data_IF_739025991757
#
_entry.id   IF_739025991757
#
_cell.length_a   1.000
_cell.length_b   1.000
_cell.length_c   1.000
_cell.angle_alpha   90.00
_cell.angle_beta   90.00
_cell.angle_gamma   90.00
#
_symmetry.space_group_name_H-M   'P 1'
#
loop_
_entity.id
_entity.type
_entity.pdbx_description
1 polymer ?
#
# COMPACT_ATOMS: atom_id res chain seq x y z
N UNK A 1 -16.72 10.84 -7.10
CA UNK A 1 -17.09 9.79 -8.36
C UNK A 1 -16.23 9.24 -8.59
N UNK A 2 -16.07 8.03 -7.88
CA UNK A 2 -15.41 6.64 -8.21
C UNK A 2 -15.81 5.73 -7.00
N UNK A 3 -16.96 4.61 -7.58
CA UNK A 3 -17.74 3.68 -7.16
C UNK A 3 -17.16 2.40 -8.07
N UNK A 4 -15.98 2.21 -6.89
CA UNK A 4 -15.35 0.23 -7.24
C UNK A 4 -16.06 -0.14 -6.15
N UNK A 5 -17.30 -0.96 -6.92
CA UNK A 5 -18.28 -1.77 -6.63
C UNK A 5 -17.64 -3.05 -5.37
N UNK A 6 -17.21 -3.23 -4.83
CA UNK A 6 -16.75 -4.16 -3.86
C UNK A 6 -17.97 -5.54 -3.29
N UNK A 7 -18.14 -6.12 -3.56
CA UNK A 7 -19.02 -7.47 -3.48
C UNK A 7 -18.79 -7.35 -2.28
N UNK A 8 -20.07 -6.92 -0.87
CA UNK A 8 -19.44 -7.65 0.51
C UNK A 8 -19.30 -9.10 0.53
N UNK A 9 -18.17 -9.31 0.54
CA UNK A 9 -17.65 -10.21 1.71
C UNK A 9 -17.56 -9.55 3.18
N UNK A 10 -18.82 -9.56 3.61
CA UNK A 10 -19.26 -8.99 4.72
C UNK A 10 -18.42 -9.74 6.24
N UNK A 11 -17.22 -9.73 6.52
CA UNK A 11 -16.17 -10.30 7.04
C UNK A 11 -17.01 -9.66 8.47
N UNK A 12 -18.09 -10.18 9.30
CA UNK A 12 -18.51 -10.26 10.35
C UNK A 12 -17.68 -9.97 11.81
N UNK A 13 -16.65 -9.25 11.57
CA UNK A 13 -16.21 -8.89 12.92
C UNK A 13 -16.67 -8.17 13.77
N UNK A 14 -17.31 -8.81 14.87
CA UNK A 14 -17.73 -8.33 16.67
C UNK A 14 -17.45 -6.79 16.56
N UNK A 15 -17.74 -5.76 17.12
CA UNK A 15 -17.31 -4.49 17.35
C UNK A 15 -16.96 -4.35 18.19
N UNK A 16 -15.42 -4.17 18.70
CA UNK A 16 -15.50 -4.38 20.28
C UNK A 16 -16.20 -3.03 21.02
N UNK A 17 -16.81 -2.33 21.80
CA UNK A 17 -17.29 -1.21 22.32
C UNK A 17 -15.70 -1.09 22.97
N UNK A 18 -15.41 0.47 22.91
CA UNK A 18 -14.51 1.30 22.86
C UNK A 18 -13.25 1.08 23.01
N UNK A 19 -12.59 0.34 21.63
CA UNK A 19 -11.45 -0.32 21.13
C UNK A 19 -10.77 0.97 20.60
N UNK A 20 -9.76 1.19 20.78
CA UNK A 20 -9.00 2.35 20.02
C UNK A 20 -8.69 1.72 18.63
N UNK A 21 -9.00 2.39 17.64
CA UNK A 21 -9.09 1.84 16.01
C UNK A 21 -7.54 1.48 15.90
N UNK A 22 -8.23 -0.11 15.51
CA UNK A 22 -6.84 -0.73 14.97
C UNK A 22 -6.10 -0.04 13.86
N UNK A 23 -4.70 -0.22 14.06
CA UNK A 23 -3.81 0.48 13.17
C UNK A 23 -3.81 -0.01 11.65
N UNK A 24 -3.70 1.20 10.55
CA UNK A 24 -3.68 0.16 8.96
C UNK A 24 -2.97 -1.18 9.08
N UNK A 25 -1.84 -1.03 9.26
CA UNK A 25 -1.18 -2.47 9.18
C UNK A 25 -1.38 -3.62 10.18
N UNK A 26 -2.39 -3.32 11.39
CA UNK A 26 -2.87 -4.84 12.11
C UNK A 26 -4.47 -5.23 10.89
N UNK A 27 -4.43 -4.31 10.48
CA UNK A 27 -6.13 -4.77 9.70
C UNK A 27 -5.76 -5.51 7.75
N UNK A 28 -4.57 -5.27 8.01
CA UNK A 28 -3.87 -5.62 6.36
C UNK A 28 -3.34 -6.84 6.72
N UNK A 29 -2.46 -7.40 7.91
CA UNK A 29 -2.11 -8.02 8.20
C UNK A 29 -3.16 -9.48 8.47
N UNK A 30 -4.04 -8.88 9.53
CA UNK A 30 -4.88 -9.67 9.20
C UNK A 30 -5.97 -10.39 8.04
N UNK A 31 -6.05 -9.40 6.97
CA UNK A 31 -6.36 -9.36 5.84
C UNK A 31 -6.01 -10.87 5.04
N UNK A 32 -4.02 -10.83 5.55
CA UNK A 32 -3.36 -11.62 4.87
C UNK A 32 -3.70 -13.15 5.34
N UNK A 33 -3.37 -13.38 6.64
CA UNK A 33 -3.29 -14.45 7.32
C UNK A 33 -4.71 -14.97 7.02
N UNK A 34 -6.11 -14.67 6.55
CA UNK A 34 -7.44 -15.14 6.26
C UNK A 34 -7.39 -15.53 4.94
N UNK A 35 -6.36 -15.38 4.04
CA UNK A 35 -6.11 -15.56 2.82
C UNK A 35 -5.96 -17.11 2.74
N UNK A 36 -6.96 -18.35 2.14
CA UNK A 36 -6.48 -19.93 1.93
C UNK A 36 -5.18 -19.69 1.15
N UNK A 37 -5.30 -19.33 0.00
CA UNK A 37 -4.19 -19.60 -1.06
C UNK A 37 -3.16 -17.81 -0.92
N UNK A 38 -1.92 -17.64 -0.46
CA UNK A 38 -1.21 -16.60 -0.84
C UNK A 38 -0.72 -16.81 -2.00
N UNK A 39 -0.56 -15.75 -2.53
CA UNK A 39 0.09 -15.37 -3.78
C UNK A 39 1.38 -14.44 -3.89
N UNK A 40 2.77 -15.42 -3.90
CA UNK A 40 3.94 -14.73 -3.38
C UNK A 40 4.40 -13.69 -4.09
N UNK A 41 4.15 -13.38 -5.72
CA UNK A 41 4.29 -12.26 -5.49
C UNK A 41 3.48 -11.10 -5.37
N UNK A 42 2.33 -11.55 -4.58
CA UNK A 42 1.43 -10.32 -4.03
C UNK A 42 2.02 -10.19 -2.77
N UNK A 43 2.47 -10.59 -2.02
CA UNK A 43 3.08 -11.11 -0.55
C UNK A 43 4.48 -10.31 -1.15
N UNK A 44 5.09 -10.33 -1.73
CA UNK A 44 6.22 -10.14 -2.01
C UNK A 44 6.04 -8.83 -2.28
N UNK A 45 4.93 -7.79 -2.91
CA UNK A 45 5.35 -6.95 -3.56
C UNK A 45 4.26 -5.79 -2.48
N UNK A 46 3.69 -6.23 -1.53
CA UNK A 46 3.28 -6.20 -0.31
C UNK A 46 4.43 -5.84 0.77
N UNK A 47 5.20 -6.62 1.18
CA UNK A 47 6.58 -6.61 1.82
C UNK A 47 6.86 -5.53 1.25
N UNK A 48 7.76 -5.69 0.19
CA UNK A 48 8.46 -4.33 -0.30
C UNK A 48 7.75 -2.57 0.17
N UNK A 49 6.31 -2.52 -0.12
CA UNK A 49 5.63 -1.73 -0.15
C UNK A 49 6.16 -1.26 1.39
N UNK A 50 5.39 -1.77 2.42
CA UNK A 50 5.52 -1.86 3.99
C UNK A 50 6.98 -1.57 4.31
N UNK A 51 8.00 -2.18 3.49
CA UNK A 51 9.34 -2.32 4.11
C UNK A 51 9.87 -1.10 3.18
N UNK A 52 9.54 0.08 2.53
CA UNK A 52 9.41 1.42 1.90
C UNK A 52 8.67 1.95 2.54
N UNK A 53 8.02 2.02 3.37
CA UNK A 53 7.13 2.90 3.92
C UNK A 53 7.66 2.70 5.67
N UNK A 54 8.01 1.81 6.14
CA UNK A 54 8.64 1.68 7.62
C UNK A 54 10.37 1.84 7.47
N UNK A 55 10.76 1.36 6.25
CA UNK A 55 12.47 1.05 6.39
C UNK A 55 12.67 2.71 5.26
N UNK A 56 11.83 3.71 5.32
CA UNK A 56 12.29 4.79 4.49
C UNK A 56 13.39 5.60 6.13
N UNK A 57 12.71 5.52 7.03
CA UNK A 57 13.60 5.72 8.60
C UNK A 57 14.58 4.98 8.63
N UNK A 58 14.93 3.94 8.23
CA UNK A 58 16.09 3.20 8.27
C UNK A 58 17.24 3.28 7.43
N UNK A 59 16.64 3.80 6.18
CA UNK A 59 17.44 3.90 4.67
C UNK A 59 17.77 5.11 5.01
N UNK A 60 19.31 5.47 4.47
CA UNK A 60 19.90 6.62 4.41
C UNK A 60 19.44 7.50 3.08
N UNK A 61 19.04 8.94 3.73
CA UNK A 61 18.27 10.03 3.61
C UNK A 61 18.85 10.87 2.35
N UNK A 62 20.09 10.10 1.67
CA UNK A 62 20.57 10.29 0.32
C UNK A 62 20.43 9.05 -0.74
N UNK A 63 19.67 7.74 -0.40
CA UNK A 63 19.43 6.87 -1.56
C UNK A 63 18.12 6.90 -2.20
N UNK A 64 17.27 7.41 -1.19
CA UNK A 64 15.48 7.78 -1.38
C UNK A 64 15.00 8.80 -1.41
N UNK A 65 14.91 9.90 -2.55
CA UNK A 65 14.16 11.03 -2.31
C UNK A 65 13.02 10.77 -2.26
N UNK A 66 12.90 12.13 -0.97
CA UNK A 66 11.45 12.64 0.35
C UNK A 66 9.96 12.32 -0.90
N UNK A 67 9.50 12.03 0.11
CA UNK A 67 8.04 11.72 -0.78
C UNK A 67 7.46 12.55 -0.98
N UNK A 68 7.64 13.73 -0.83
CA UNK A 68 7.36 15.36 -2.08
C UNK A 68 8.55 15.17 -2.91
N UNK A 69 9.48 14.97 -2.92
CA UNK A 69 10.54 15.28 -3.93
C UNK A 69 9.84 13.74 -5.00
N UNK A 70 9.41 13.41 -4.57
CA UNK A 70 9.17 11.72 -5.56
C UNK A 70 7.80 11.91 -5.93
N UNK A 71 6.80 13.01 -5.39
CA UNK A 71 5.45 12.77 -6.13
C UNK A 71 5.56 13.08 -7.59
N UNK A 72 4.08 12.30 -7.89
CA UNK A 72 3.84 12.28 -9.63
C UNK A 72 4.06 13.87 -9.91
N UNK A 73 4.80 14.14 -10.90
CA UNK A 73 4.93 15.07 -11.58
C UNK A 73 4.77 14.65 -13.00
N UNK A 74 3.94 15.09 -14.01
CA UNK A 74 3.90 14.01 -15.12
C UNK A 74 4.84 15.38 -16.17
N UNK A 75 5.06 16.83 -15.98
CA UNK A 75 5.60 17.64 -16.50
C UNK A 75 7.23 17.56 -16.34
N UNK A 76 7.57 16.64 -14.93
CA UNK A 76 8.96 16.25 -15.12
C UNK A 76 9.25 15.52 -15.84
N UNK A 77 8.26 14.29 -15.76
CA UNK A 77 8.69 12.72 -16.67
C UNK A 77 8.65 13.09 -17.83
N UNK A 78 8.11 13.89 -18.47
CA UNK A 78 7.64 14.19 -19.87
C UNK A 78 8.66 14.81 -20.53
N UNK A 79 9.18 16.07 -19.53
CA UNK A 79 10.39 17.19 -19.89
C UNK A 79 11.81 16.90 -19.43
N UNK A 80 11.89 15.79 -18.87
CA UNK A 80 13.01 15.42 -17.74
C UNK A 80 13.67 14.22 -17.75
N UNK A 81 12.31 13.41 -18.23
CA UNK A 81 12.73 11.77 -18.73
C UNK A 81 13.32 10.73 -17.39
N UNK A 82 12.36 11.61 -16.12
CA UNK A 82 12.57 11.21 -14.97
C UNK A 82 11.83 10.37 -14.98
N UNK A 83 11.66 8.81 -15.60
CA UNK A 83 10.63 7.86 -14.99
C UNK A 83 10.74 7.33 -14.07
N UNK A 84 11.67 7.47 -13.54
CA UNK A 84 12.34 6.52 -11.67
C UNK A 84 10.51 7.39 -10.51
N UNK A 85 10.27 8.42 -10.90
CA UNK A 85 9.34 8.79 -10.16
C UNK A 85 8.15 8.01 -10.44
N UNK A 86 7.47 7.53 -11.86
CA UNK A 86 6.81 6.67 -12.13
C UNK A 86 6.80 5.78 -11.31
N UNK A 87 7.22 4.82 -10.89
CA UNK A 87 7.65 4.03 -10.16
C UNK A 87 7.77 3.77 -9.08
N UNK A 88 8.70 5.08 -8.34
CA UNK A 88 8.76 5.49 -6.94
C UNK A 88 7.56 5.83 -6.13
N UNK A 89 6.06 6.56 -6.89
CA UNK A 89 5.33 6.95 -6.43
C UNK A 89 4.64 5.82 -6.31
N UNK A 90 4.50 4.33 -7.23
CA UNK A 90 3.77 3.64 -6.83
C UNK A 90 4.35 2.59 -5.31
N UNK A 91 5.30 3.45 -4.85
CA UNK A 91 6.12 2.27 -3.97
C UNK A 91 5.80 3.17 -2.66
N UNK A 92 6.19 4.63 -2.64
CA UNK A 92 6.40 5.82 -1.58
C UNK A 92 5.29 6.04 -1.25
N UNK A 93 4.58 5.98 -0.26
CA UNK A 93 3.24 6.31 0.29
C UNK A 93 3.60 7.11 1.50
N UNK A 94 2.69 8.51 1.52
CA UNK A 94 2.58 8.90 2.89
C UNK A 94 1.95 9.47 3.99
N UNK A 95 1.10 7.79 4.04
CA UNK A 95 0.09 8.26 4.74
C UNK A 95 -0.11 6.90 5.52
N UNK A 96 -0.17 6.03 6.41
CA UNK A 96 -1.07 4.71 6.42
C UNK A 96 -2.35 4.66 5.84
N UNK A 97 -3.43 5.58 6.01
CA UNK A 97 -4.33 5.06 4.94
C UNK A 97 -4.21 4.44 3.55
N UNK A 98 -3.45 5.51 2.81
CA UNK A 98 -3.06 5.38 1.59
C UNK A 98 -2.02 3.82 1.39
N UNK A 99 -1.60 3.38 2.18
CA UNK A 99 -0.81 2.43 1.69
C UNK A 99 -1.46 0.98 2.50
N UNK A 100 -2.49 1.09 3.35
CA UNK A 100 -3.87 -0.01 3.80
C UNK A 100 -4.66 -0.04 2.65
N UNK A 101 -4.99 1.37 1.85
CA UNK A 101 -6.26 0.55 0.57
C UNK A 101 -5.47 0.44 -0.54
N UNK A 102 -3.78 0.91 -1.09
CA UNK A 102 -3.40 -0.05 -1.93
C UNK A 102 -3.15 -1.49 -1.49
N UNK A 103 -2.59 -1.58 -0.70
CA UNK A 103 -2.49 -3.22 -0.87
C UNK A 103 -3.45 -3.74 -0.04
N UNK A 104 -4.70 -3.96 0.70
CA UNK A 104 -5.18 -4.34 0.66
C UNK A 104 -6.47 -4.47 -0.79
N UNK A 105 -6.33 -3.59 -1.66
CA UNK A 105 -6.99 -3.68 -3.14
C UNK A 105 -6.11 -4.80 -3.99
N UNK A 106 -4.75 -4.90 -3.74
CA UNK A 106 -3.63 -5.52 -4.42
C UNK A 106 -4.02 -7.34 -3.96
N UNK A 107 -3.64 -7.37 -2.57
CA UNK A 107 -4.26 -8.65 -1.79
C UNK A 107 -5.21 -9.10 -2.51
N UNK A 108 -6.45 -8.39 -2.61
CA UNK A 108 -8.18 -8.53 -3.15
C UNK A 108 -7.93 -9.19 -4.93
N UNK A 109 -7.12 -8.16 -5.67
CA UNK A 109 -6.40 -8.44 -7.16
C UNK A 109 -5.90 -9.67 -7.45
N UNK A 110 -4.62 -9.79 -5.93
CA UNK A 110 -4.03 -11.06 -6.72
C UNK A 110 -4.44 -12.20 -6.31
N UNK A 111 -5.95 -12.23 -5.13
CA UNK A 111 -6.77 -13.46 -5.57
C UNK A 111 -6.97 -14.04 -6.25
N UNK A 112 -7.01 -13.63 -7.66
CA UNK A 112 -7.93 -13.86 -9.06
C UNK A 112 -6.66 -13.93 -9.93
N UNK A 113 -5.27 -13.91 -9.27
CA UNK A 113 -4.04 -14.03 -10.34
C UNK A 113 -4.03 -15.34 -10.22
#
# INVERSE_FOLDING_TARGET
MWLAYFPSARISTPKPKGTARPCGCCRLTNQIVQLELKPPVTLALVAVNLLLYFGLDLVPRGLVPSVWESCLQPRLILERGQWKRLLLSAFLHADEGHVYFNMSSLVWKGRRA
#
